data_IF_439660526823
#
_entry.id   IF_439660526823
#
_cell.length_a   1.000
_cell.length_b   1.000
_cell.length_c   1.000
_cell.angle_alpha   90.00
_cell.angle_beta   90.00
_cell.angle_gamma   90.00
#
_symmetry.space_group_name_H-M   'P 1'
#
loop_
_entity.id
_entity.type
_entity.pdbx_description
1 polymer ?
#
# COMPACT_ATOMS: atom_id res chain seq x y z
N UNK A 1 -20.29 -13.95 8.60
CA UNK A 1 -20.22 -14.30 10.33
C UNK A 1 -20.66 -12.87 10.87
N UNK A 2 -21.14 -12.61 11.43
CA UNK A 2 -22.25 -11.42 12.11
C UNK A 2 -21.38 -9.99 12.30
N UNK A 3 -19.86 -10.08 12.29
CA UNK A 3 -18.77 -9.04 13.06
C UNK A 3 -18.32 -8.83 12.10
N UNK A 4 -18.00 -9.39 11.21
CA UNK A 4 -16.86 -9.72 9.68
C UNK A 4 -17.51 -9.74 8.74
N UNK A 5 -17.17 -8.53 7.41
CA UNK A 5 -17.60 -8.47 6.37
C UNK A 5 -17.16 -9.75 5.50
N UNK A 6 -17.98 -10.37 4.61
CA UNK A 6 -17.40 -11.19 3.64
C UNK A 6 -16.90 -10.91 2.07
N UNK A 7 -17.05 -9.13 2.19
CA UNK A 7 -17.07 -9.02 1.19
C UNK A 7 -15.70 -7.98 0.94
N UNK A 8 -15.08 -8.57 -0.02
CA UNK A 8 -13.29 -7.93 -0.73
C UNK A 8 -13.64 -6.55 -0.54
N UNK A 9 -14.94 -5.60 -1.39
CA UNK A 9 -14.93 -4.65 -0.98
C UNK A 9 -14.81 -3.72 0.11
N UNK A 10 -15.26 -4.31 0.72
CA UNK A 10 -15.28 -3.63 2.15
C UNK A 10 -14.46 -3.72 3.10
N UNK A 11 -13.36 -4.70 2.95
CA UNK A 11 -12.20 -5.48 3.80
C UNK A 11 -10.66 -4.46 3.29
N UNK A 12 -10.55 -3.41 4.26
CA UNK A 12 -9.54 -3.04 3.89
C UNK A 12 -8.23 -3.58 4.90
N UNK A 13 -6.87 -4.24 4.28
CA UNK A 13 -5.59 -4.39 4.98
C UNK A 13 -5.22 -3.02 5.26
N UNK A 14 -4.49 -3.34 6.02
CA UNK A 14 -3.32 -1.48 7.06
C UNK A 14 -2.29 -2.22 7.19
N UNK A 15 -1.38 -1.73 7.14
CA UNK A 15 0.23 -1.53 7.80
C UNK A 15 0.92 -0.79 7.73
N UNK A 16 1.97 -0.58 8.36
CA UNK A 16 3.31 0.19 8.41
C UNK A 16 4.23 -0.36 8.37
N UNK A 17 5.52 0.39 6.87
CA UNK A 17 6.46 -0.18 7.49
C UNK A 17 6.64 -1.83 6.17
N UNK A 18 7.05 -2.36 7.28
CA UNK A 18 6.83 -3.95 6.83
C UNK A 18 5.39 -4.67 6.83
N UNK A 19 4.99 -3.77 7.36
CA UNK A 19 3.25 -4.12 7.32
C UNK A 19 2.80 -3.35 6.41
N UNK A 20 3.33 -2.48 6.09
CA UNK A 20 2.59 -1.88 4.66
C UNK A 20 2.99 -2.80 3.44
N UNK A 21 4.35 -3.42 3.59
CA UNK A 21 4.96 -4.36 2.25
C UNK A 21 3.83 -5.84 2.21
N UNK A 22 3.71 -6.28 3.59
CA UNK A 22 2.91 -7.41 3.75
C UNK A 22 1.13 -7.14 3.33
N UNK A 23 0.88 -5.47 4.04
CA UNK A 23 -0.56 -5.39 2.94
C UNK A 23 -1.11 -5.41 1.85
N UNK A 24 0.18 -4.88 0.95
CA UNK A 24 0.28 -4.59 -0.58
C UNK A 24 0.11 -6.45 -0.51
N UNK A 25 1.37 -6.42 -0.53
CA UNK A 25 1.26 -8.25 -0.66
C UNK A 25 -0.03 -8.80 -0.83
N UNK A 26 -0.67 -8.87 0.67
CA UNK A 26 -1.81 -9.66 0.79
C UNK A 26 -2.51 -8.98 -0.13
N UNK A 27 -3.53 -8.37 -0.71
CA UNK A 27 -4.29 -7.69 -1.77
C UNK A 27 -3.81 -7.81 -2.72
N UNK A 28 -2.26 -7.72 -3.17
CA UNK A 28 -2.03 -8.28 -4.61
C UNK A 28 -2.16 -10.30 -4.81
N UNK A 29 -2.16 -11.03 -3.66
CA UNK A 29 -2.29 -12.21 -3.78
C UNK A 29 -3.70 -12.81 -3.24
N UNK A 30 -4.45 -12.08 -2.70
CA UNK A 30 -5.44 -12.39 -2.21
C UNK A 30 -7.18 -11.61 -2.73
N UNK A 31 -6.79 -10.81 -3.57
CA UNK A 31 -7.86 -9.47 -3.92
C UNK A 31 -9.36 -9.83 -3.80
N UNK A 32 -9.67 -11.19 -3.33
CA UNK A 32 -10.67 -11.82 -3.75
C UNK A 32 -10.79 -11.44 -2.21
N UNK A 33 -10.53 -11.72 -0.69
CA UNK A 33 -10.41 -11.28 0.41
C UNK A 33 -10.25 -10.09 0.79
N UNK A 34 -9.34 -9.75 0.23
CA UNK A 34 -8.97 -8.22 0.79
C UNK A 34 -8.95 -6.87 -0.52
N UNK A 35 -9.68 -6.42 -0.68
CA UNK A 35 -10.25 -5.63 -1.97
C UNK A 35 -9.82 -3.89 -2.01
N UNK A 36 -9.24 -3.39 -0.60
CA UNK A 36 -8.86 -2.52 -0.09
C UNK A 36 -7.90 -2.77 0.88
N UNK A 37 -6.42 -1.88 0.40
CA UNK A 37 -5.24 -1.65 0.90
C UNK A 37 -4.60 -0.25 0.76
N UNK A 38 -4.03 -0.41 2.37
CA UNK A 38 -3.55 1.22 2.77
C UNK A 38 -2.47 0.50 3.82
N UNK A 39 -1.49 1.14 2.69
CA UNK A 39 -0.07 0.65 3.11
C UNK A 39 0.71 2.36 3.65
N UNK A 40 1.43 2.41 4.50
CA UNK A 40 2.26 3.51 5.25
C UNK A 40 3.41 3.46 5.34
N UNK A 41 4.68 4.14 4.57
CA UNK A 41 5.57 4.12 4.60
C UNK A 41 6.18 2.00 4.04
N UNK A 42 5.28 1.69 3.15
CA UNK A 42 6.00 0.46 2.91
C UNK A 42 7.56 0.14 2.22
N UNK A 43 7.90 -0.74 2.57
CA UNK A 43 9.48 -1.26 3.12
C UNK A 43 9.76 -1.87 1.67
N UNK A 44 9.22 -1.55 0.64
CA UNK A 44 9.21 -1.97 -1.03
C UNK A 44 10.61 -1.86 -1.46
N UNK A 45 11.55 -1.75 -0.58
CA UNK A 45 13.32 -1.44 -0.93
C UNK A 45 13.58 -2.99 -0.91
N UNK A 46 12.59 -3.79 0.37
CA UNK A 46 12.92 -5.35 0.58
C UNK A 46 13.19 -6.12 -0.75
N UNK A 47 13.61 -7.25 -0.45
CA UNK A 47 15.13 -7.43 0.24
C UNK A 47 16.22 -7.13 -0.20
N UNK A 48 16.60 -5.84 -0.54
CA UNK A 48 17.82 -5.06 -1.56
C UNK A 48 17.80 -3.81 -0.90
N UNK A 49 18.01 -4.07 0.66
CA UNK A 49 18.18 -2.57 1.72
C UNK A 49 18.77 -1.42 0.58
N UNK A 50 19.78 -1.58 0.23
CA UNK A 50 20.75 -0.36 -0.12
C UNK A 50 20.54 0.12 -1.60
N UNK A 51 18.67 0.00 -2.03
CA UNK A 51 18.78 0.77 -2.82
C UNK A 51 19.06 0.79 -4.27
N UNK A 52 19.61 0.53 -4.50
CA UNK A 52 20.36 -0.20 -6.28
C UNK A 52 19.82 -0.62 -7.06
N UNK A 53 18.63 -1.86 -6.37
CA UNK A 53 18.06 -2.67 -6.69
C UNK A 53 16.52 -2.59 -6.50
N UNK A 54 15.36 -2.51 -7.47
CA UNK A 54 14.70 -2.43 -6.95
C UNK A 54 13.86 -3.62 -5.96
N UNK A 55 12.98 -3.74 -4.80
CA UNK A 55 12.39 -4.34 -3.81
C UNK A 55 11.48 -5.61 -4.80
N UNK A 56 11.63 -6.95 -4.23
CA UNK A 56 10.99 -8.00 -4.87
C UNK A 56 9.55 -8.00 -5.47
N UNK A 57 9.08 -7.16 -4.78
CA UNK A 57 7.39 -7.15 -5.25
C UNK A 57 7.45 -6.00 -5.84
N UNK A 58 8.40 -4.69 -6.25
CA UNK A 58 8.45 -4.34 -7.58
C UNK A 58 8.76 -4.87 -8.91
N UNK A 59 9.40 -5.89 -9.07
CA UNK A 59 10.30 -6.62 -9.51
C UNK A 59 9.02 -7.63 -10.20
N UNK A 60 8.45 -8.15 -9.24
CA UNK A 60 7.25 -9.14 -9.36
C UNK A 60 6.16 -8.34 -10.07
N UNK A 61 6.06 -7.05 -10.07
CA UNK A 61 5.23 -6.20 -10.75
C UNK A 61 5.47 -5.73 -12.60
N UNK A 62 6.92 -5.38 -12.48
CA UNK A 62 7.60 -5.47 -13.60
C UNK A 62 7.77 -6.65 -14.82
N UNK A 63 7.71 -7.64 -13.64
CA UNK A 63 7.79 -8.63 -14.85
C UNK A 63 6.82 -9.51 -14.95
N UNK A 64 5.45 -9.18 -14.36
CA UNK A 64 4.46 -9.54 -14.82
C UNK A 64 3.50 -11.04 -13.99
N UNK A 65 4.54 -11.28 -12.94
CA UNK A 65 4.16 -12.24 -11.93
C UNK A 65 3.13 -11.96 -11.25
N UNK A 66 3.29 -10.72 -10.91
CA UNK A 66 2.09 -10.43 -9.93
C UNK A 66 1.42 -9.15 -10.53
N UNK A 67 0.05 -8.97 -10.94
CA UNK A 67 -0.42 -8.29 -11.15
C UNK A 67 -1.80 -7.89 -10.30
N UNK A 68 -2.11 -6.26 -10.45
CA UNK A 68 -2.91 -6.04 -9.36
C UNK A 68 -4.31 -6.33 -10.25
N UNK A 69 -5.37 -6.69 -9.33
CA UNK A 69 -6.52 -7.00 -10.05
C UNK A 69 -8.65 -6.17 -9.21
N UNK A 70 -7.84 -5.13 -9.91
CA UNK A 70 -9.13 -3.98 -9.45
C UNK A 70 -8.98 -3.95 -7.81
N UNK A 71 -8.03 -3.22 -7.56
CA UNK A 71 -8.13 -3.11 -6.22
C UNK A 71 -8.51 -1.72 -5.55
N UNK A 72 -8.11 -1.42 -4.56
CA UNK A 72 -8.44 0.36 -4.07
C UNK A 72 -7.26 0.27 -2.74
N UNK A 73 -5.91 0.71 -3.57
CA UNK A 73 -4.59 0.71 -3.60
C UNK A 73 -4.78 2.35 -2.81
N UNK A 74 -4.45 2.78 -1.21
CA UNK A 74 -3.65 4.35 -0.68
C UNK A 74 -2.11 3.86 -0.61
N UNK A 75 -1.45 4.37 -1.13
CA UNK A 75 0.18 4.35 -0.40
C UNK A 75 0.29 5.99 0.04
N UNK A 76 1.10 5.70 1.24
CA UNK A 76 1.55 7.16 1.75
C UNK A 76 3.04 6.49 2.36
N UNK A 77 3.69 7.89 2.20
CA UNK A 77 4.91 7.66 2.49
C UNK A 77 5.64 9.34 2.51
N UNK A 78 6.91 9.19 3.46
CA UNK A 78 6.54 10.53 4.41
C UNK A 78 8.36 10.59 3.59
N UNK A 79 8.29 11.78 3.63
CA UNK A 79 9.58 12.87 2.67
C UNK A 79 10.64 12.49 3.52
N UNK A 80 10.54 12.98 4.84
CA UNK A 80 11.84 12.69 5.79
C UNK A 80 11.99 11.21 5.97
N UNK A 81 11.68 10.42 4.93
CA UNK A 81 12.21 8.81 4.68
C UNK A 81 12.92 8.29 3.80
N UNK A 82 13.96 9.26 2.98
CA UNK A 82 14.48 8.90 1.98
C UNK A 82 14.47 7.26 0.86
N UNK A 83 14.75 6.52 1.34
CA UNK A 83 14.81 5.15 1.04
C UNK A 83 13.40 4.36 0.98
N UNK A 84 12.55 4.72 1.71
CA UNK A 84 11.10 4.63 1.92
C UNK A 84 10.64 5.35 0.87
N UNK A 85 10.39 6.90 1.06
CA UNK A 85 9.96 7.59 -0.34
C UNK A 85 10.02 6.86 -1.48
N UNK A 86 11.32 7.34 -1.66
CA UNK A 86 11.84 6.28 -3.09
C UNK A 86 11.43 5.10 -3.68
N UNK A 87 11.47 4.10 -2.43
CA UNK A 87 10.65 2.74 -3.00
C UNK A 87 9.04 2.84 -3.14
N UNK A 88 8.63 3.14 -2.39
CA UNK A 88 7.29 3.94 -2.14
C UNK A 88 6.88 4.74 -3.64
N UNK A 89 7.75 5.74 -4.18
CA UNK A 89 7.84 5.90 -5.65
C UNK A 89 7.55 5.27 -6.44
N UNK A 90 8.91 4.48 -6.44
CA UNK A 90 8.82 3.35 -7.48
C UNK A 90 7.58 2.43 -7.50
N UNK A 91 7.10 2.07 -6.41
CA UNK A 91 6.13 0.85 -6.42
C UNK A 91 4.89 1.55 -6.79
N UNK A 92 4.67 2.74 -6.46
CA UNK A 92 3.70 3.33 -7.00
C UNK A 92 3.28 3.57 -8.50
N UNK A 93 4.75 3.93 -9.43
CA UNK A 93 4.35 3.88 -10.91
C UNK A 93 4.46 2.52 -11.18
N UNK A 94 4.75 1.51 -10.83
CA UNK A 94 4.42 0.06 -11.80
C UNK A 94 2.76 -0.09 -10.92
N UNK A 95 2.70 0.03 -10.25
CA UNK A 95 0.90 -0.21 -9.66
C UNK A 95 -0.01 0.74 -10.50
N UNK A 96 0.46 1.91 -10.92
CA UNK A 96 -0.49 3.22 -11.56
C UNK A 96 -0.28 2.71 -13.31
N UNK A 97 0.61 1.93 -13.89
CA UNK A 97 0.46 1.29 -15.01
C UNK A 97 -1.02 0.38 -15.04
N UNK A 98 -1.29 0.08 -14.24
CA UNK A 98 -2.15 -1.33 -14.39
C UNK A 98 -3.94 -0.82 -13.87
N UNK A 99 -3.59 0.79 -12.93
CA UNK A 99 -4.72 0.86 -12.38
C UNK A 99 -4.85 2.20 -11.37
N UNK A 100 -6.02 2.96 -10.95
CA UNK A 100 -5.72 3.79 -10.20
C UNK A 100 -5.19 3.68 -8.87
N UNK A 101 -4.50 4.82 -8.47
CA UNK A 101 -3.95 4.59 -6.98
C UNK A 101 -3.93 5.86 -6.62
N UNK A 102 -4.32 6.21 -5.10
CA UNK A 102 -4.43 6.94 -4.34
C UNK A 102 -2.62 7.35 -3.70
N UNK A 103 -2.21 8.09 -4.12
CA UNK A 103 -0.69 8.53 -3.61
C UNK A 103 -1.27 9.68 -2.69
N UNK A 104 -0.47 9.89 -1.59
CA UNK A 104 -0.02 10.56 -0.61
C UNK A 104 0.83 10.69 -0.01
N UNK A 105 1.93 11.58 -0.19
CA UNK A 105 2.94 12.27 0.28
C UNK A 105 2.70 13.08 1.97
N UNK A 106 3.46 12.89 2.82
CA UNK A 106 3.13 13.64 4.04
C UNK A 106 4.50 13.80 4.43
N UNK A 107 4.75 15.29 5.19
CA UNK A 107 6.13 16.15 5.79
C UNK A 107 6.48 15.01 7.14
N UNK A 108 6.48 13.71 7.21
CA UNK A 108 7.09 13.21 8.26
C UNK A 108 7.78 11.72 8.06
N UNK A 109 8.08 11.34 9.40
CA UNK A 109 9.31 10.59 9.21
C UNK A 109 8.80 9.48 9.26
N UNK A 110 9.38 8.36 9.78
CA UNK A 110 9.07 6.80 10.11
C UNK A 110 8.76 6.33 11.10
N UNK A 111 7.70 7.19 11.69
CA UNK A 111 6.91 6.93 13.49
C UNK A 111 5.35 6.70 13.45
N UNK A 112 5.25 6.77 15.24
CA UNK A 112 4.10 6.25 14.98
C UNK A 112 2.38 6.95 15.06
N UNK A 113 3.43 8.83 15.57
CA UNK A 113 2.71 9.77 15.55
C UNK A 113 1.84 10.09 13.46
N UNK A 114 3.04 10.03 13.00
CA UNK A 114 2.73 10.29 11.69
C UNK A 114 1.78 9.06 10.83
N UNK A 115 2.01 7.98 11.29
CA UNK A 115 0.78 6.73 10.74
C UNK A 115 -0.27 6.68 11.53
N UNK A 116 -0.05 7.20 12.71
CA UNK A 116 -2.01 7.34 13.13
C UNK A 116 -2.75 8.21 12.92
N UNK A 117 -2.21 9.36 12.48
CA UNK A 117 -2.75 10.86 11.67
C UNK A 117 -3.40 9.84 10.25
N UNK A 118 -2.44 9.70 10.02
CA UNK A 118 -2.17 9.02 8.28
C UNK A 118 -2.97 7.86 7.86
N UNK A 119 -3.47 7.18 9.05
CA UNK A 119 -4.50 6.03 8.92
C UNK A 119 -6.17 6.15 8.91
N UNK A 120 -5.98 7.01 9.98
CA UNK A 120 -7.51 7.69 9.90
C UNK A 120 -8.15 8.34 8.66
N UNK A 121 -7.05 9.15 8.45
CA UNK A 121 -7.54 10.02 6.82
C UNK A 121 -7.87 8.47 5.56
N UNK A 122 -6.31 8.02 5.76
CA UNK A 122 -6.71 6.68 4.65
C UNK A 122 -7.78 5.66 5.14
N UNK A 123 -8.34 5.50 6.04
CA UNK A 123 -9.54 4.52 6.04
C UNK A 123 -10.70 5.53 6.06
N UNK A 124 -10.83 6.91 5.83
CA UNK A 124 -11.93 7.80 5.33
C UNK A 124 -11.76 7.70 3.95
N UNK A 125 -10.75 8.08 3.28
CA UNK A 125 -10.48 8.11 2.01
C UNK A 125 -11.00 7.03 1.23
N UNK A 126 -10.48 5.46 2.02
CA UNK A 126 -10.58 4.42 1.08
C UNK A 126 -12.34 4.14 1.27
N UNK A 127 -12.79 4.46 2.52
CA UNK A 127 -14.16 4.39 2.80
C UNK A 127 -15.20 5.00 2.39
N UNK A 128 -15.19 6.14 1.99
CA UNK A 128 -16.22 7.22 1.37
C UNK A 128 -16.92 6.44 -0.67
N UNK A 129 -16.09 5.80 -0.54
CA UNK A 129 -16.77 5.11 -2.17
C UNK A 129 -17.83 4.23 -1.83
N UNK A 130 -17.36 3.33 -0.69
CA UNK A 130 -18.39 1.88 -0.12
C UNK A 130 -19.60 2.88 0.59
N UNK A 131 -19.55 4.05 1.08
CA UNK A 131 -20.97 4.77 1.51
C UNK A 131 -21.72 4.91 0.62
N UNK A 132 -21.06 5.77 -1.34
CA UNK A 132 -21.95 6.23 -1.50
C UNK A 132 -22.25 4.75 -2.46
#
# INVERSE_FOLDING_TARGET
HALFSDRADRTVVAGQSFGGLASLYAGLHWPQRFGCVLSQSGSYWWPHRGGQQDGLLIEQLKTGEISPRGLRILLEAGRNEPLIFRANQAIYAELHTHQPVIWRQVDGGHDALCWRGGLTQGLITLWQPLIH
#
